data_IF_985297216870
#
_entry.id   IF_985297216870
#
_cell.length_a   1.000
_cell.length_b   1.000
_cell.length_c   1.000
_cell.angle_alpha   90.00
_cell.angle_beta   90.00
_cell.angle_gamma   90.00
#
_symmetry.space_group_name_H-M   'P 1'
#
loop_
_entity.id
_entity.type
_entity.pdbx_description
1 polymer ?
#
# COMPACT_ATOMS: atom_id res chain seq x y z
N UNK A 1 -13.73 -8.01 11.28
CA UNK A 1 -13.42 -9.44 10.75
C UNK A 1 -11.95 -10.02 11.43
N UNK A 2 -11.55 -9.70 11.73
CA UNK A 2 -10.05 -10.17 12.44
C UNK A 2 -10.37 -10.53 13.76
N UNK A 3 -11.34 -10.15 14.73
CA UNK A 3 -11.83 -11.14 15.57
C UNK A 3 -12.11 -12.18 15.31
N UNK A 4 -12.99 -12.24 14.32
CA UNK A 4 -13.52 -13.05 14.05
C UNK A 4 -12.90 -14.30 13.54
N UNK A 5 -11.94 -13.99 12.52
CA UNK A 5 -10.93 -14.70 11.97
C UNK A 5 -9.65 -15.84 13.11
N UNK A 6 -9.56 -14.70 13.89
CA UNK A 6 -8.85 -15.26 15.20
C UNK A 6 -9.37 -16.03 16.16
N UNK A 7 -10.78 -16.01 16.10
CA UNK A 7 -11.29 -16.78 16.77
C UNK A 7 -12.19 -18.13 16.00
N UNK A 8 -11.61 -18.43 15.17
CA UNK A 8 -11.72 -19.37 14.06
C UNK A 8 -13.41 -19.13 12.74
N UNK A 9 -14.15 -17.77 13.28
CA UNK A 9 -15.46 -17.78 13.37
C UNK A 9 -15.55 -17.48 12.17
N UNK A 10 -14.15 -16.89 10.90
CA UNK A 10 -14.34 -16.98 9.94
C UNK A 10 -12.86 -17.06 9.01
N UNK A 11 -12.77 -17.22 7.57
CA UNK A 11 -11.75 -17.84 7.06
C UNK A 11 -10.65 -16.61 6.59
N UNK A 12 -9.34 -17.22 6.59
CA UNK A 12 -8.89 -16.22 5.71
C UNK A 12 -7.93 -16.80 4.32
N UNK A 13 -7.77 -16.12 3.30
CA UNK A 13 -7.28 -16.38 1.80
C UNK A 13 -6.45 -15.81 1.58
N UNK A 14 -5.03 -16.45 2.01
CA UNK A 14 -3.92 -15.80 1.62
C UNK A 14 -3.70 -15.66 0.06
N UNK A 15 -3.65 -14.40 -1.16
CA UNK A 15 -3.29 -14.46 -2.30
C UNK A 15 -2.91 -12.88 -2.39
N UNK A 16 -1.93 -12.67 -3.60
CA UNK A 16 -1.66 -11.83 -3.62
C UNK A 16 -2.71 -10.43 -4.29
N UNK A 17 -2.44 -9.00 -3.81
CA UNK A 17 -3.81 -8.52 -4.43
C UNK A 17 -3.92 -8.43 -5.98
N UNK A 18 -2.88 -8.38 -6.48
CA UNK A 18 -2.65 -8.31 -8.24
C UNK A 18 -3.36 -10.09 -8.56
N UNK A 19 -3.47 -10.82 -7.72
CA UNK A 19 -4.04 -12.08 -8.24
C UNK A 19 -5.85 -12.01 -7.53
N UNK A 20 -6.20 -11.61 -6.91
CA UNK A 20 -7.61 -12.06 -6.06
C UNK A 20 -8.51 -11.50 -6.85
N UNK A 21 -8.56 -10.47 -7.91
CA UNK A 21 -9.55 -10.35 -8.94
C UNK A 21 -9.55 -11.93 -10.22
N UNK A 22 -8.49 -11.86 -10.69
CA UNK A 22 -8.70 -13.12 -11.05
C UNK A 22 -8.73 -14.57 -10.74
N UNK A 23 -8.75 -14.51 -9.18
CA UNK A 23 -9.37 -15.60 -8.45
C UNK A 23 -11.12 -15.63 -9.22
N UNK A 24 -11.81 -14.96 -9.43
CA UNK A 24 -12.85 -14.50 -9.99
C UNK A 24 -13.35 -15.01 -11.32
N UNK A 25 -12.19 -14.04 -12.55
CA UNK A 25 -12.27 -14.05 -13.31
C UNK A 25 -11.95 -15.62 -13.73
N UNK A 26 -11.29 -16.66 -13.39
CA UNK A 26 -10.87 -17.47 -13.58
C UNK A 26 -12.21 -19.01 -12.81
N UNK A 27 -12.89 -18.43 -12.39
CA UNK A 27 -13.88 -19.35 -12.24
C UNK A 27 -13.37 -20.26 -10.77
N UNK A 28 -12.52 -19.89 -10.11
CA UNK A 28 -11.63 -20.66 -8.71
C UNK A 28 -12.08 -20.22 -7.36
N UNK A 29 -13.16 -18.94 -7.65
CA UNK A 29 -14.09 -18.60 -6.71
C UNK A 29 -15.13 -18.19 -6.66
N UNK A 30 -16.39 -18.67 -7.00
CA UNK A 30 -17.55 -18.83 -7.70
C UNK A 30 -17.75 -17.34 -6.99
N UNK A 31 -18.83 -16.59 -7.50
CA UNK A 31 -19.32 -15.04 -7.29
C UNK A 31 -20.71 -15.11 -7.50
N UNK A 32 -21.79 -15.55 -7.28
CA UNK A 32 -23.01 -15.66 -7.10
C UNK A 32 -23.71 -14.04 -7.55
N UNK A 33 -23.31 -12.87 -6.50
CA UNK A 33 -23.49 -11.55 -6.46
C UNK A 33 -22.39 -10.75 -6.02
N UNK A 34 -22.54 -9.50 -6.46
CA UNK A 34 -21.50 -8.12 -6.02
C UNK A 34 -22.44 -7.24 -5.74
N UNK A 35 -22.46 -6.82 -4.49
CA UNK A 35 -23.23 -5.62 -3.77
C UNK A 35 -22.17 -4.23 -4.57
N UNK A 36 -22.42 -2.99 -5.22
CA UNK A 36 -21.48 -2.41 -5.83
C UNK A 36 -21.81 -1.15 -5.29
N UNK A 37 -21.15 0.10 -5.11
CA UNK A 37 -21.50 1.37 -4.90
C UNK A 37 -21.14 2.27 -5.95
N UNK A 38 -22.07 3.13 -7.06
CA UNK A 38 -21.84 4.03 -7.48
C UNK A 38 -22.45 5.47 -7.74
N UNK A 39 -21.53 5.94 -9.17
CA UNK A 39 -22.19 7.33 -9.24
C UNK A 39 -23.41 6.86 -9.92
N UNK A 40 -24.42 8.40 -9.95
CA UNK A 40 -25.49 8.40 -11.21
C UNK A 40 -25.27 8.21 -12.42
N UNK A 41 -25.79 7.70 -13.48
CA UNK A 41 -25.10 7.41 -14.43
C UNK A 41 -25.19 8.77 -15.22
N UNK A 42 -24.72 9.01 -16.56
CA UNK A 42 -24.06 10.24 -17.29
C UNK A 42 -25.16 9.80 -18.36
N UNK A 43 -25.65 11.05 -19.31
CA UNK A 43 -25.80 10.82 -20.74
C UNK A 43 -26.15 9.51 -21.61
N UNK A 44 -25.04 9.08 -21.62
CA UNK A 44 -24.60 7.67 -22.35
C UNK A 44 -24.92 6.46 -21.21
N UNK A 45 -25.74 6.75 -20.01
CA UNK A 45 -25.80 5.87 -19.52
C UNK A 45 -24.65 5.11 -18.49
N UNK A 46 -23.64 5.21 -18.47
CA UNK A 46 -22.19 4.97 -17.55
C UNK A 46 -22.31 5.71 -16.31
N UNK A 47 -22.67 4.72 -15.24
CA UNK A 47 -22.06 5.03 -13.86
C UNK A 47 -20.70 4.87 -13.92
N UNK A 48 -20.28 5.78 -12.70
CA UNK A 48 -18.19 5.10 -12.43
C UNK A 48 -18.63 4.44 -11.07
N UNK A 49 -17.63 3.93 -10.46
CA UNK A 49 -17.67 3.25 -9.30
C UNK A 49 -16.69 4.05 -8.47
N UNK A 50 -16.26 5.00 -8.75
CA UNK A 50 -16.32 6.46 -7.83
C UNK A 50 -14.73 5.76 -7.28
N UNK A 51 -14.87 5.90 -5.79
CA UNK A 51 -14.21 5.82 -5.03
C UNK A 51 -12.68 4.50 -5.39
N UNK A 52 -13.61 3.37 -5.37
CA UNK A 52 -12.95 1.86 -5.84
C UNK A 52 -13.24 1.64 -6.68
N UNK A 53 -12.28 1.38 -7.44
CA UNK A 53 -12.13 0.19 -8.83
C UNK A 53 -11.54 -1.10 -8.81
N UNK A 54 -10.36 -1.11 -8.29
CA UNK A 54 -9.10 -1.59 -8.09
C UNK A 54 -9.94 -3.27 -7.75
N UNK A 55 -10.71 -3.45 -6.60
CA UNK A 55 -11.04 -4.77 -6.30
C UNK A 55 -12.30 -4.90 -6.53
N UNK A 56 -13.24 -4.03 -7.01
CA UNK A 56 -14.77 -4.30 -7.12
C UNK A 56 -14.98 -3.91 -8.61
N UNK A 57 -14.14 -3.79 -9.68
CA UNK A 57 -14.78 -3.63 -10.83
C UNK A 57 -14.73 -5.58 -11.78
N UNK A 58 -13.46 -6.06 -11.89
CA UNK A 58 -13.52 -7.32 -12.06
C UNK A 58 -14.37 -8.29 -11.40
N UNK A 59 -14.62 -8.26 -10.28
CA UNK A 59 -15.27 -9.77 -9.60
C UNK A 59 -16.93 -9.07 -10.26
N UNK A 60 -17.42 -7.76 -9.72
CA UNK A 60 -18.31 -7.19 -10.43
C UNK A 60 -18.63 -7.14 -11.99
N UNK A 61 -18.32 -7.99 -12.85
CA UNK A 61 -18.63 -7.95 -14.14
C UNK A 61 -18.34 -9.62 -14.22
N UNK A 62 -18.15 -10.28 -13.70
CA UNK A 62 -18.10 -11.61 -12.94
C UNK A 62 -19.36 -12.60 -12.24
N UNK A 63 -19.84 -11.38 -12.34
CA UNK A 63 -20.96 -11.79 -10.79
C UNK A 63 -21.95 -12.31 -11.80
N UNK A 64 -22.75 -12.86 -11.73
CA UNK A 64 -24.10 -13.58 -11.47
C UNK A 64 -25.01 -12.60 -11.57
N UNK A 65 -25.05 -11.33 -10.84
CA UNK A 65 -26.44 -10.54 -10.03
C UNK A 65 -24.91 -9.28 -9.51
N UNK A 66 -25.44 -7.82 -10.27
CA UNK A 66 -24.76 -7.29 -9.87
C UNK A 66 -25.85 -6.41 -9.10
N UNK A 67 -26.05 -5.86 -7.79
CA UNK A 67 -26.96 -4.86 -7.18
C UNK A 67 -26.19 -3.38 -6.88
N UNK A 68 -26.59 -2.65 -7.36
CA UNK A 68 -25.69 -1.39 -7.54
C UNK A 68 -26.38 -0.17 -6.73
N UNK A 69 -26.12 -0.08 -5.52
CA UNK A 69 -26.06 1.57 -4.59
C UNK A 69 -25.79 2.51 -5.52
N UNK A 70 -26.86 3.78 -5.90
CA UNK A 70 -26.54 4.59 -7.19
C UNK A 70 -26.38 5.75 -5.66
N UNK A 71 -25.59 6.54 -5.60
CA UNK A 71 -25.39 7.42 -4.71
C UNK A 71 -24.95 8.59 -5.51
N UNK A 72 -26.18 9.89 -5.43
CA UNK A 72 -25.67 11.21 -5.85
C UNK A 72 -24.27 12.17 -5.04
N UNK A 73 -23.85 11.24 -4.25
CA UNK A 73 -22.59 11.76 -3.65
C UNK A 73 -21.54 11.10 -3.73
N UNK A 74 -21.03 9.98 -4.82
CA UNK A 74 -19.93 9.71 -5.22
C UNK A 74 -19.15 10.39 -6.49
N UNK A 75 -18.10 10.26 -6.32
CA UNK A 75 -17.67 11.32 -7.64
C UNK A 75 -17.61 10.37 -8.43
N UNK A 76 -17.32 10.72 -9.78
CA UNK A 76 -17.11 9.90 -10.75
C UNK A 76 -15.76 9.98 -11.46
N UNK A 77 -14.86 9.61 -10.66
CA UNK A 77 -13.29 8.88 -11.28
C UNK A 77 -13.63 8.93 -12.65
N UNK A 78 -12.41 8.52 -13.33
CA UNK A 78 -12.04 8.78 -14.60
C UNK A 78 -11.38 7.58 -14.49
N UNK A 79 -11.00 6.88 -16.43
CA UNK A 79 -9.80 5.96 -16.10
C UNK A 79 -10.72 4.72 -16.72
N UNK A 80 -10.36 3.01 -15.93
CA UNK A 80 -11.09 2.15 -16.20
C UNK A 80 -12.18 1.85 -14.86
N UNK A 81 -13.11 2.74 -14.49
CA UNK A 81 -14.52 3.54 -13.61
C UNK A 81 -15.76 2.96 -14.09
N UNK A 82 -15.82 2.75 -15.34
CA UNK A 82 -17.22 3.17 -15.70
C UNK A 82 -18.25 1.37 -15.86
N UNK A 83 -19.08 1.45 -15.47
CA UNK A 83 -20.14 0.14 -15.49
C UNK A 83 -21.41 0.92 -16.23
N UNK A 84 -22.00 0.31 -17.41
CA UNK A 84 -23.08 0.71 -18.13
C UNK A 84 -24.38 0.16 -17.34
N UNK A 85 -25.27 1.18 -16.87
CA UNK A 85 -26.99 0.87 -16.32
C UNK A 85 -27.22 -1.07 -16.86
N UNK A 86 -27.03 -1.05 -18.21
CA UNK A 86 -27.78 -2.63 -18.64
C UNK A 86 -27.20 -3.37 -18.35
N UNK A 87 -25.60 -3.03 -17.41
CA UNK A 87 -24.94 -4.85 -16.56
C UNK A 87 -25.39 -4.77 -15.45
N UNK A 88 -26.14 -3.83 -14.75
CA UNK A 88 -27.04 -3.40 -13.11
C UNK A 88 -27.91 -4.27 -13.20
N UNK A 89 -28.47 -5.21 -12.29
CA UNK A 89 -29.62 -6.38 -12.31
C UNK A 89 -30.66 -5.51 -11.18
N UNK A 90 -29.90 -4.59 -10.09
CA UNK A 90 -31.11 -4.07 -9.55
C UNK A 90 -30.22 -2.69 -9.06
N UNK A 91 -31.09 -1.53 -8.92
CA UNK A 91 -30.75 -0.14 -8.65
C UNK A 91 -31.07 0.10 -7.27
N UNK A 92 -30.26 0.52 -6.68
CA UNK A 92 -30.84 1.00 -5.34
C UNK A 92 -30.24 2.73 -5.07
N UNK A 93 -31.09 3.36 -5.34
CA UNK A 93 -31.15 5.07 -5.56
C UNK A 93 -30.43 5.14 -3.81
N UNK A 94 -30.24 6.48 -3.76
CA UNK A 94 -29.22 7.16 -2.27
C UNK A 94 -28.54 8.47 -2.31
N UNK A 95 -28.58 9.17 -0.97
CA UNK A 95 -28.04 9.69 -0.98
C UNK A 95 -27.48 10.22 -0.26
N UNK A 96 -26.23 9.65 0.75
CA UNK A 96 -26.05 9.98 1.94
C UNK A 96 -23.97 9.91 1.63
N UNK A 97 -23.14 11.18 2.58
CA UNK A 97 -22.27 10.77 1.96
C UNK A 97 -21.67 9.65 2.25
N UNK A 98 -20.50 9.62 1.19
CA UNK A 98 -19.15 8.87 1.41
C UNK A 98 -18.39 8.63 2.68
N UNK A 99 -18.39 7.36 2.97
CA UNK A 99 -17.56 7.24 4.39
C UNK A 99 -16.09 7.87 4.04
N UNK A 100 -15.95 9.09 4.91
CA UNK A 100 -14.61 9.24 4.97
C UNK A 100 -13.88 8.77 6.53
N UNK A 101 -12.10 8.56 5.62
CA UNK A 101 -11.24 7.84 6.53
C UNK A 101 -10.14 9.03 6.71
N UNK A 102 -10.55 9.34 7.71
CA UNK A 102 -9.14 10.10 8.22
C UNK A 102 -7.91 9.60 8.59
N UNK A 103 -6.88 9.99 7.97
CA UNK A 103 -5.81 9.16 8.05
C UNK A 103 -5.33 9.41 9.40
N UNK A 104 -5.16 8.52 10.70
CA UNK A 104 -4.89 8.58 11.74
C UNK A 104 -3.01 8.72 12.31
N UNK A 105 -3.26 9.76 13.14
CA UNK A 105 -1.88 9.86 14.16
C UNK A 105 -1.29 8.82 14.81
N UNK A 106 -1.25 7.80 13.97
CA UNK A 106 -0.31 6.10 14.86
C UNK A 106 1.20 6.40 14.78
N UNK A 107 1.43 6.40 15.75
CA UNK A 107 2.76 6.64 16.95
C UNK A 107 3.27 7.55 16.86
N UNK A 108 4.60 8.17 17.52
CA UNK A 108 5.36 8.44 18.05
C UNK A 108 5.72 10.16 17.03
N UNK A 109 5.12 10.95 17.16
CA UNK A 109 5.35 11.99 15.79
C UNK A 109 6.82 11.90 15.43
N UNK A 110 7.34 12.49 16.26
CA UNK A 110 9.13 12.33 16.50
C UNK A 110 9.64 11.03 15.97
N UNK A 111 9.32 9.63 16.18
CA UNK A 111 9.31 8.68 15.24
C UNK A 111 9.40 8.29 13.73
N UNK A 112 7.91 8.91 13.76
CA UNK A 112 7.68 9.05 12.02
C UNK A 112 8.30 10.42 11.48
N UNK A 113 8.61 11.60 11.98
CA UNK A 113 9.39 12.70 11.67
C UNK A 113 11.03 12.03 10.87
N UNK A 114 11.56 11.21 12.00
CA UNK A 114 12.45 10.69 12.10
C UNK A 114 12.70 9.92 10.32
N UNK A 115 12.00 9.31 10.36
CA UNK A 115 11.81 8.05 9.17
C UNK A 115 11.11 8.01 8.15
N UNK A 116 10.66 9.64 7.91
CA UNK A 116 9.97 9.98 6.75
C UNK A 116 11.16 11.13 6.26
N UNK A 117 11.80 11.69 7.03
CA UNK A 117 13.38 12.88 6.43
C UNK A 117 14.46 11.59 6.03
N UNK A 118 14.63 10.26 6.81
CA UNK A 118 15.16 9.17 5.76
C UNK A 118 15.02 8.16 4.66
N UNK A 119 13.52 8.61 4.08
CA UNK A 119 13.05 8.05 3.40
C UNK A 119 12.78 9.40 1.94
N UNK A 120 12.41 10.32 2.71
CA UNK A 120 12.70 11.78 1.76
C UNK A 120 14.34 11.64 0.66
N UNK A 121 15.36 11.61 1.75
CA UNK A 121 16.72 11.60 0.78
C UNK A 121 16.88 10.14 -0.47
N UNK A 122 16.04 9.11 -0.09
CA UNK A 122 16.46 7.82 -1.15
C UNK A 122 15.49 8.34 -2.45
N UNK A 123 14.35 9.27 -2.32
CA UNK A 123 13.52 9.63 -3.52
C UNK A 123 14.27 10.16 -4.26
N UNK A 124 14.51 9.95 -5.64
CA UNK A 124 14.81 10.78 -6.84
C UNK A 124 13.85 11.93 -7.03
N UNK A 125 14.23 13.10 -7.89
CA UNK A 125 13.50 13.92 -8.54
C UNK A 125 13.20 12.55 -10.20
N UNK A 126 11.63 13.31 -10.21
CA UNK A 126 10.69 12.64 -11.22
C UNK A 126 10.93 10.84 -10.93
N UNK A 127 10.49 10.61 -9.64
CA UNK A 127 10.24 9.44 -8.89
C UNK A 127 8.59 9.12 -9.36
N UNK A 128 8.17 7.77 -9.73
CA UNK A 128 6.97 7.43 -9.67
C UNK A 128 6.77 6.90 -8.59
N UNK A 129 5.67 7.43 -7.60
CA UNK A 129 5.50 7.23 -6.18
C UNK A 129 4.43 6.13 -6.19
N UNK A 130 4.77 4.98 -5.51
CA UNK A 130 3.47 4.02 -4.97
C UNK A 130 3.41 4.44 -3.31
N UNK A 131 2.48 4.85 -2.49
CA UNK A 131 2.52 5.08 -1.26
C UNK A 131 0.69 4.38 -0.40
N UNK A 132 1.28 4.11 0.48
CA UNK A 132 0.23 3.17 1.47
C UNK A 132 -0.25 4.37 2.32
N UNK A 133 -1.44 4.44 3.07
CA UNK A 133 -2.01 5.08 4.13
C UNK A 133 -1.59 5.02 5.37
N UNK A 134 -1.19 5.81 6.06
CA UNK A 134 -0.55 6.28 7.58
C UNK A 134 0.42 7.27 8.07
N UNK A 135 0.55 7.39 8.99
CA UNK A 135 1.72 8.60 9.37
C UNK A 135 2.62 8.75 8.55
N UNK A 136 3.69 7.37 8.84
CA UNK A 136 4.68 7.19 7.92
C UNK A 136 4.44 7.88 6.35
N UNK A 137 3.68 7.42 5.32
CA UNK A 137 3.80 8.15 4.16
C UNK A 137 3.20 9.35 4.04
N UNK A 138 2.64 9.45 5.11
CA UNK A 138 1.67 11.37 5.25
C UNK A 138 3.01 12.30 5.54
N UNK A 139 3.92 11.65 6.54
CA UNK A 139 5.06 12.96 7.03
C UNK A 139 5.99 12.81 6.02
N UNK A 140 6.24 11.78 4.95
CA UNK A 140 6.96 11.54 3.59
C UNK A 140 6.85 12.87 2.80
N UNK A 141 5.20 12.75 2.59
CA UNK A 141 4.44 13.92 1.65
C UNK A 141 5.54 15.31 2.01
N UNK A 142 5.52 15.85 3.28
CA UNK A 142 5.70 16.77 3.90
C UNK A 142 7.20 16.95 3.57
N UNK A 143 8.03 16.62 3.18
CA UNK A 143 9.29 16.56 2.84
C UNK A 143 9.89 16.62 1.69
N UNK A 144 8.46 15.92 0.99
CA UNK A 144 8.92 16.47 -0.83
C UNK A 144 8.48 17.60 -1.02
N UNK A 145 8.53 18.69 -0.83
CA UNK A 145 8.04 20.23 -1.12
C UNK A 145 9.16 20.45 -2.54
N UNK A 146 10.24 20.21 -2.07
CA UNK A 146 11.68 20.29 -2.89
C UNK A 146 11.87 19.69 -4.06
N UNK A 147 11.22 18.58 -4.09
CA UNK A 147 11.13 17.67 -5.70
C UNK A 147 10.70 18.01 -6.95
N UNK A 148 10.88 17.77 -7.75
CA UNK A 148 10.27 18.36 -9.26
C UNK A 148 9.63 16.85 -10.08
N UNK A 149 8.74 17.22 -10.32
CA UNK A 149 8.29 16.47 -11.39
C UNK A 149 7.69 14.89 -10.56
N UNK A 150 7.01 14.48 -9.45
CA UNK A 150 6.75 13.39 -8.88
C UNK A 150 5.51 13.18 -10.04
N UNK A 151 5.42 11.58 -9.82
CA UNK A 151 4.38 11.05 -10.67
C UNK A 151 3.34 9.83 -9.05
N UNK A 152 2.90 9.58 -9.76
CA UNK A 152 1.70 8.91 -8.86
C UNK A 152 1.47 7.27 -9.39
N UNK A 153 1.94 6.24 -9.09
CA UNK A 153 1.07 4.79 -9.17
C UNK A 153 1.18 4.19 -8.23
N UNK A 154 -0.41 4.15 -7.75
CA UNK A 154 -0.19 3.24 -6.19
C UNK A 154 -0.98 2.52 -6.27
N UNK A 155 -1.18 1.75 -5.36
CA UNK A 155 -2.66 0.75 -4.79
C UNK A 155 -3.49 1.84 -4.83
N UNK A 156 -3.33 2.73 -3.83
CA UNK A 156 -4.17 3.99 -3.30
C UNK A 156 -3.66 5.36 -2.99
N UNK A 157 -3.98 6.39 -3.41
CA UNK A 157 -3.85 7.51 -2.62
C UNK A 157 -5.08 8.26 -1.90
N UNK A 158 -4.39 9.17 -0.84
CA UNK A 158 -5.14 10.17 0.39
C UNK A 158 -4.98 11.62 -0.07
N UNK A 159 -5.53 12.24 0.88
CA UNK A 159 -5.44 13.75 0.69
C UNK A 159 -4.22 14.61 0.68
N UNK A 160 -2.57 14.50 1.01
CA UNK A 160 -1.73 14.55 1.17
C UNK A 160 -1.39 14.89 -0.20
N UNK A 161 -1.47 14.10 -1.70
CA UNK A 161 -1.58 14.22 -2.62
C UNK A 161 -1.72 15.29 -3.39
N UNK A 162 -2.82 16.07 -2.87
CA UNK A 162 -3.66 17.35 -3.61
C UNK A 162 -2.90 18.65 -3.53
N UNK A 163 -2.36 18.64 -2.27
CA UNK A 163 -1.20 19.81 -2.16
C UNK A 163 0.00 19.75 -2.72
N UNK A 164 0.82 18.67 -2.49
CA UNK A 164 2.24 18.57 -3.98
C UNK A 164 1.35 18.62 -5.58
N UNK A 165 0.52 18.49 -5.61
CA UNK A 165 -0.44 18.98 -7.31
C UNK A 165 -0.24 20.62 -7.29
N UNK A 166 -0.84 20.91 -6.10
CA UNK A 166 -1.02 22.02 -6.11
C UNK A 166 0.38 23.42 -6.45
N UNK A 167 1.45 22.62 -5.18
CA UNK A 167 2.57 23.22 -5.37
C UNK A 167 3.38 23.10 -6.80
N UNK A 168 2.98 21.96 -7.54
CA UNK A 168 3.70 21.85 -8.73
C UNK A 168 4.41 21.00 -8.70
N UNK A 169 4.58 20.30 -7.61
CA UNK A 169 6.09 19.17 -7.26
C UNK A 169 5.49 17.41 -7.79
N UNK A 170 4.61 17.23 -7.74
CA UNK A 170 3.64 16.33 -8.87
C UNK A 170 3.22 16.90 -9.58
N UNK A 171 3.81 16.61 -10.78
CA UNK A 171 3.43 16.99 -11.76
C UNK A 171 3.07 15.49 -13.13
N UNK A 172 3.30 14.49 -13.01
CA UNK A 172 3.14 13.36 -13.36
C UNK A 172 4.06 13.04 -14.93
N UNK A 173 4.91 14.30 -15.04
CA UNK A 173 5.04 14.89 -16.46
C UNK A 173 6.76 13.70 -16.85
N UNK A 174 7.49 13.12 -15.50
CA UNK A 174 8.52 12.10 -15.67
C UNK A 174 8.10 10.44 -15.72
N UNK A 175 6.69 10.30 -15.66
CA UNK A 175 6.21 8.45 -15.37
C UNK A 175 6.43 7.92 -16.95
N UNK A 176 6.85 7.02 -17.13
CA UNK A 176 7.05 6.15 -18.18
C UNK A 176 5.62 5.44 -18.77
N UNK A 177 4.66 5.43 -17.67
CA UNK A 177 3.46 4.99 -18.05
C UNK A 177 2.58 6.45 -17.77
N UNK A 178 1.60 6.04 -18.86
CA UNK A 178 0.53 7.53 -17.98
C UNK A 178 1.20 8.60 -17.99
N UNK A 179 1.85 9.20 -18.92
CA UNK A 179 2.39 10.65 -18.60
C UNK A 179 1.39 11.89 -18.28
N UNK A 180 1.29 12.38 -16.86
CA UNK A 180 0.69 13.26 -16.37
C UNK A 180 -0.90 13.09 -15.82
N UNK A 181 -0.80 11.46 -15.68
CA UNK A 181 -1.80 11.09 -14.87
C UNK A 181 -1.06 10.63 -13.59
N UNK A 182 -2.09 10.70 -12.25
CA UNK A 182 -2.09 10.36 -11.22
C UNK A 182 -3.34 8.43 -11.54
N UNK A 183 -2.64 7.91 -11.30
CA UNK A 183 -3.07 5.96 -11.36
C UNK A 183 -3.32 5.70 -10.50
N UNK A 184 -4.15 5.26 -9.38
CA UNK A 184 -4.71 4.14 -8.38
C UNK A 184 -5.89 3.36 -8.68
N UNK A 185 -5.88 2.34 -8.14
CA UNK A 185 -7.06 1.19 -8.04
C UNK A 185 -7.94 1.73 -7.24
N UNK A 186 -7.79 2.38 -5.43
CA UNK A 186 -8.96 3.08 -4.96
C UNK A 186 -8.16 4.43 -4.55
N UNK A 187 -9.01 5.10 -3.61
CA UNK A 187 -8.78 6.51 -2.69
C UNK A 187 -9.58 6.35 -1.48
N UNK A 188 -9.09 6.84 -0.61
CA UNK A 188 -9.35 6.90 0.86
C UNK A 188 -9.43 7.97 1.64
N UNK A 189 -10.10 9.13 1.73
CA UNK A 189 -9.96 10.18 2.40
C UNK A 189 -10.88 11.05 3.28
N UNK A 190 -10.50 12.36 3.26
CA UNK A 190 -12.15 13.34 3.17
C UNK A 190 -12.90 13.43 2.21
N UNK A 191 -13.82 14.26 2.46
CA UNK A 191 -14.86 14.69 1.63
C UNK A 191 -14.05 15.96 1.09
N UNK A 192 -13.20 16.66 0.87
CA UNK A 192 -12.31 16.88 -0.01
C UNK A 192 -11.26 16.01 -1.17
N UNK A 193 -10.66 15.39 -0.68
CA UNK A 193 -10.39 14.25 -1.88
C UNK A 193 -11.25 13.69 -2.89
N UNK A 194 -12.57 13.50 -2.21
CA UNK A 194 -13.68 12.95 -2.99
C UNK A 194 -13.90 14.26 -4.13
N UNK A 195 -14.38 15.43 -3.83
CA UNK A 195 -14.79 16.63 -4.25
C UNK A 195 -13.56 16.92 -5.73
N UNK A 196 -12.36 16.76 -5.01
CA UNK A 196 -11.32 16.86 -5.96
C UNK A 196 -10.99 15.97 -7.30
N UNK A 197 -11.28 14.95 -6.48
CA UNK A 197 -11.09 13.81 -7.99
C UNK A 197 -12.30 13.76 -8.92
N UNK A 198 -13.58 14.38 -8.75
CA UNK A 198 -14.59 14.46 -8.93
C UNK A 198 -14.45 14.78 -10.67
N UNK A 199 -14.77 13.97 -11.63
CA UNK A 199 -14.23 14.61 -12.84
C UNK A 199 -13.03 14.72 -13.62
N UNK A 200 -11.60 14.73 -12.56
CA UNK A 200 -10.92 15.14 -12.68
C UNK A 200 -9.94 14.73 -14.04
N UNK A 201 -9.68 15.22 -15.08
CA UNK A 201 -9.03 14.25 -15.78
C UNK A 201 -7.65 13.89 -15.57
N UNK A 202 -7.02 14.52 -14.54
CA UNK A 202 -5.47 14.51 -14.00
C UNK A 202 -5.59 12.58 -13.43
N UNK A 203 -6.86 12.03 -12.97
CA UNK A 203 -7.40 10.91 -12.16
C UNK A 203 -7.58 10.27 -12.95
N UNK A 204 -7.02 8.74 -13.19
CA UNK A 204 -7.35 7.33 -13.27
C UNK A 204 -7.03 6.68 -12.52
N UNK A 205 -8.55 5.80 -12.32
CA UNK A 205 -8.61 4.69 -11.54
C UNK A 205 -9.13 3.46 -12.39
N UNK A 206 -7.82 2.12 -11.76
CA UNK A 206 -7.65 1.36 -12.79
C UNK A 206 -7.83 0.01 -11.67
N UNK A 207 -8.10 -1.19 -12.32
CA UNK A 207 -8.37 -2.55 -11.61
C UNK A 207 -6.60 -3.38 -11.24
N UNK A 208 -6.91 -3.89 -9.91
CA UNK A 208 -5.85 -4.23 -9.37
C UNK A 208 -5.09 -5.17 -10.12
N UNK A 209 -5.85 -5.64 -10.48
CA UNK A 209 -4.71 -6.77 -11.82
C UNK A 209 -3.40 -5.88 -12.64
N UNK A 210 -3.73 -4.54 -12.96
CA UNK A 210 -3.01 -3.89 -13.45
C UNK A 210 -2.76 -3.05 -12.55
N UNK A 211 -2.91 -2.38 -11.95
CA UNK A 211 -2.33 -1.57 -11.11
C UNK A 211 -1.21 -2.11 -9.84
N UNK A 212 -1.23 -3.41 -9.56
CA UNK A 212 -0.43 -4.06 -8.56
C UNK A 212 0.18 -5.40 -9.62
N UNK A 213 0.29 -5.21 -10.38
CA UNK A 213 1.11 -6.29 -11.48
C UNK A 213 2.54 -5.86 -11.51
N UNK A 214 3.57 -6.79 -10.68
CA UNK A 214 5.12 -6.40 -10.78
C UNK A 214 5.32 -6.11 -11.98
N UNK A 215 5.25 -6.33 -13.24
CA UNK A 215 5.34 -6.10 -14.64
C UNK A 215 5.12 -4.87 -15.24
N UNK A 216 3.98 -4.47 -14.77
CA UNK A 216 3.82 -3.12 -15.40
C UNK A 216 4.02 -2.00 -14.81
N UNK A 217 4.40 -2.41 -12.97
CA UNK A 217 5.03 -1.24 -11.75
C UNK A 217 6.52 -1.14 -12.58
N UNK A 218 7.13 -2.13 -12.94
CA UNK A 218 8.60 -2.23 -13.28
C UNK A 218 8.79 -1.11 -14.38
N UNK A 219 7.90 -0.82 -15.26
CA UNK A 219 8.07 0.13 -16.51
C UNK A 219 8.10 1.09 -16.32
N UNK A 220 7.87 1.83 -15.07
CA UNK A 220 7.85 3.28 -14.34
C UNK A 220 9.08 3.18 -14.07
N UNK A 221 10.37 4.04 -14.59
CA UNK A 221 10.96 4.39 -14.07
C UNK A 221 11.06 4.95 -12.86
N UNK A 222 12.31 5.00 -11.86
CA UNK A 222 12.63 5.84 -10.65
C UNK A 222 10.81 5.38 -9.73
N UNK A 223 10.23 3.95 -9.68
CA UNK A 223 9.25 3.91 -9.38
C UNK A 223 10.17 3.14 -7.81
N UNK A 224 9.26 4.25 -7.08
CA UNK A 224 9.35 4.16 -5.44
C UNK A 224 8.02 3.74 -4.67
N UNK A 225 8.40 2.72 -4.00
CA UNK A 225 7.42 1.92 -3.19
C UNK A 225 7.97 2.07 -1.66
N UNK A 226 6.76 2.71 -0.66
CA UNK A 226 6.57 2.60 0.17
C UNK A 226 6.15 2.08 1.32
N UNK A 227 6.27 0.95 2.14
CA UNK A 227 5.51 -0.23 2.59
C UNK A 227 5.83 -0.69 4.28
N UNK A 228 4.79 -0.91 4.58
CA UNK A 228 4.75 -1.22 6.85
C UNK A 228 5.51 -2.48 6.68
N UNK A 229 6.01 -3.00 7.76
CA UNK A 229 6.05 -3.85 8.01
C UNK A 229 6.15 -4.15 9.39
N UNK A 230 5.18 -5.47 9.97
CA UNK A 230 5.18 -5.40 11.74
C UNK A 230 6.59 -5.58 12.51
N UNK A 231 7.30 -6.70 11.43
CA UNK A 231 8.76 -7.33 12.11
C UNK A 231 9.75 -7.77 10.87
N UNK A 232 10.55 -7.43 11.00
CA UNK A 232 11.59 -8.31 10.44
C UNK A 232 12.83 -8.69 10.96
N UNK A 233 13.58 -10.26 10.97
CA UNK A 233 14.36 -10.43 10.86
C UNK A 233 15.42 -10.24 10.83
N UNK A 234 17.14 -10.57 11.25
CA UNK A 234 18.41 -10.44 11.25
C UNK A 234 18.43 -10.57 9.55
N UNK A 235 18.05 -11.57 9.08
CA UNK A 235 18.47 -12.49 8.00
C UNK A 235 17.28 -11.84 6.53
N UNK A 236 16.42 -10.28 7.01
CA UNK A 236 15.58 -9.60 5.95
C UNK A 236 14.55 -9.90 5.73
N UNK A 237 13.81 -11.45 6.52
CA UNK A 237 12.63 -11.67 6.17
C UNK A 237 11.97 -10.39 7.04
N UNK A 238 10.50 -10.38 6.33
CA UNK A 238 10.08 -9.06 6.26
C UNK A 238 8.00 -9.60 6.59
N UNK A 239 7.88 -9.80 8.09
CA UNK A 239 6.63 -10.33 8.72
C UNK A 239 5.88 -9.13 8.48
N UNK A 240 4.50 -8.71 7.93
CA UNK A 240 3.64 -7.69 7.73
C UNK A 240 2.21 -7.62 7.74
N UNK A 241 1.66 -8.88 7.98
CA UNK A 241 0.19 -9.30 8.08
C UNK A 241 -0.51 -10.05 8.93
N UNK A 242 0.79 -10.51 10.32
CA UNK A 242 0.48 -11.32 11.56
C UNK A 242 1.50 -10.99 12.77
N UNK A 243 1.26 -12.01 13.50
CA UNK A 243 2.01 -11.57 14.86
C UNK A 243 1.88 -12.51 15.15
N UNK A 244 3.15 -13.66 14.68
CA UNK A 244 3.49 -15.47 15.38
C UNK A 244 1.92 -15.45 14.47
N UNK A 245 1.17 -16.35 14.97
CA UNK A 245 -0.18 -17.25 13.79
C UNK A 245 -1.30 -16.27 14.37
N UNK A 246 -1.20 -15.47 14.78
CA UNK A 246 -2.55 -14.45 14.69
C UNK A 246 -2.11 -13.69 13.55
N UNK A 247 -2.84 -13.56 12.73
CA UNK A 247 -3.82 -12.86 11.48
C UNK A 247 -4.29 -11.37 11.93
N UNK A 248 -3.43 -10.68 11.45
CA UNK A 248 -3.50 -9.04 11.71
C UNK A 248 -4.29 -7.93 10.76
N UNK A 249 -3.38 -8.54 9.62
CA UNK A 249 -3.96 -7.79 7.87
C UNK A 249 -3.40 -9.17 7.14
N UNK A 250 -3.61 -8.50 5.78
CA UNK A 250 -3.54 -9.49 4.73
C UNK A 250 -2.00 -9.12 3.82
N UNK A 251 -1.54 -9.59 3.21
CA UNK A 251 -0.71 -9.59 2.25
C UNK A 251 -0.80 -8.27 1.54
N UNK A 252 -1.52 -7.67 1.04
CA UNK A 252 -1.74 -6.52 0.03
C UNK A 252 -1.36 -6.37 -1.33
N UNK A 253 -0.95 -5.35 -1.47
CA UNK A 253 0.14 -5.13 -2.71
C UNK A 253 1.60 -5.15 -1.77
N UNK A 254 1.79 -5.14 -0.80
CA UNK A 254 2.92 -5.15 -0.39
C UNK A 254 4.58 -5.86 -1.50
N UNK A 255 3.69 -6.74 -1.37
CA UNK A 255 4.85 -7.75 -2.28
C UNK A 255 5.15 -7.37 -3.53
N UNK A 256 3.56 -6.70 -4.22
CA UNK A 256 3.78 -6.84 -5.69
C UNK A 256 4.53 -5.24 -5.99
N UNK A 257 4.50 -4.58 -5.41
CA UNK A 257 5.06 -3.24 -5.45
C UNK A 257 6.63 -3.15 -5.18
N UNK A 258 6.49 -3.78 -4.10
CA UNK A 258 7.90 -3.84 -3.66
C UNK A 258 9.17 -4.66 -4.67
N UNK A 259 8.68 -5.69 -5.47
CA UNK A 259 8.72 -6.51 -6.66
C UNK A 259 9.55 -5.91 -7.41
N UNK A 260 8.10 -4.65 -8.02
CA UNK A 260 8.03 -3.91 -9.27
C UNK A 260 9.02 -2.91 -9.53
N UNK A 261 9.60 -2.30 -7.87
CA UNK A 261 10.06 -1.09 -7.64
C UNK A 261 11.67 -1.84 -7.75
N UNK A 262 11.55 -3.26 -6.85
CA UNK A 262 12.72 -3.61 -7.58
C UNK A 262 13.50 -3.74 -8.73
N UNK A 263 12.50 -4.36 -10.02
CA UNK A 263 12.95 -4.50 -11.25
C UNK A 263 12.87 -2.88 -12.28
N UNK A 264 12.53 -1.91 -11.34
CA UNK A 264 12.09 -0.74 -12.00
C UNK A 264 13.91 -0.44 -12.40
N UNK A 265 14.08 0.44 -12.96
CA UNK A 265 15.39 1.15 -13.76
C UNK A 265 15.53 2.10 -12.54
N UNK A 266 16.69 2.52 -11.50
CA UNK A 266 16.53 3.54 -10.51
C UNK A 266 15.46 3.07 -9.78
N UNK A 267 14.70 2.45 -9.47
CA UNK A 267 13.42 1.75 -8.64
C UNK A 267 14.15 1.84 -6.79
N UNK A 268 13.05 2.15 -6.01
CA UNK A 268 13.61 2.63 -4.47
C UNK A 268 12.25 1.64 -3.80
N UNK A 269 12.46 0.25 -3.72
CA UNK A 269 11.78 -0.40 -2.75
C UNK A 269 12.40 -0.36 -1.25
N UNK A 270 10.89 0.34 -0.22
CA UNK A 270 11.63 0.79 1.04
C UNK A 270 10.56 -0.32 2.37
N UNK A 271 11.30 -0.84 2.75
CA UNK A 271 10.62 -1.23 4.17
C UNK A 271 10.49 -0.58 5.22
N UNK A 272 9.47 0.07 6.10
CA UNK A 272 9.45 1.61 7.16
C UNK A 272 8.55 0.95 8.35
N UNK A 273 9.58 1.12 9.07
CA UNK A 273 8.77 0.47 10.65
C UNK A 273 9.61 1.20 12.07
N UNK A 274 8.71 2.05 12.94
CA UNK A 274 9.53 1.83 13.99
C UNK A 274 10.27 0.62 14.67
N UNK A 275 11.26 0.99 15.34
CA UNK A 275 12.39 0.05 15.38
C UNK A 275 11.82 -0.78 16.99
N UNK A 276 10.34 -0.17 17.63
CA UNK A 276 10.22 -0.64 18.79
C UNK A 276 8.56 -0.83 18.96
N UNK A 277 7.35 -1.34 19.70
CA UNK A 277 6.12 -0.96 20.02
C UNK A 277 6.15 -1.07 21.37
N UNK A 278 5.04 -0.59 21.95
CA UNK A 278 4.82 -0.23 23.45
C UNK A 278 3.44 -1.36 23.33
N UNK A 279 3.43 -2.63 24.22
CA UNK A 279 1.59 -3.02 24.56
C UNK A 279 1.45 -2.41 25.10
N UNK A 280 0.24 -3.15 25.54
CA UNK A 280 -0.63 -2.45 26.47
C UNK A 280 -0.36 -2.39 28.12
N UNK A 281 0.75 -3.28 28.07
CA UNK A 281 1.13 -3.17 29.61
C UNK A 281 2.21 -2.48 29.53
N UNK A 282 2.31 -1.69 28.45
CA UNK A 282 3.58 -1.04 29.28
C UNK A 282 4.98 -1.84 27.95
N UNK A 283 5.17 -3.06 28.58
CA UNK A 283 6.42 -3.96 27.86
C UNK A 283 6.77 -3.12 26.29
N UNK A 284 8.23 -2.74 26.41
CA UNK A 284 8.55 -2.31 24.91
C UNK A 284 9.07 -3.55 24.37
N UNK A 285 8.98 -3.37 23.30
CA UNK A 285 8.95 -5.18 22.26
C UNK A 285 9.73 -4.53 20.91
N UNK A 286 10.83 -4.80 20.74
CA UNK A 286 11.86 -4.93 19.42
C UNK A 286 10.82 -5.36 18.03
N UNK A 287 10.65 -4.29 16.88
CA UNK A 287 10.50 -4.84 15.88
C UNK A 287 11.35 -5.13 14.90
N UNK A 288 12.95 -5.33 15.48
CA UNK A 288 13.85 -5.75 14.53
C UNK A 288 14.15 -6.98 15.63
N UNK A 289 14.03 -8.07 14.73
CA UNK A 289 14.61 -9.70 15.77
C UNK A 289 15.12 -10.32 15.17
N UNK A 290 16.04 -10.95 16.03
CA UNK A 290 16.96 -12.66 15.74
C UNK A 290 15.82 -13.44 14.51
N UNK A 291 15.06 -13.87 14.68
CA UNK A 291 13.96 -14.51 14.33
C UNK A 291 12.21 -14.44 14.44
N UNK A 292 11.80 -14.36 12.88
CA UNK A 292 10.93 -13.61 13.20
C UNK A 292 10.01 -14.75 14.49
N UNK A 293 8.99 -14.23 14.93
CA UNK A 293 7.98 -14.84 16.07
C UNK A 293 7.21 -16.35 15.41
N UNK A 294 7.02 -17.54 16.38
CA UNK A 294 6.86 -18.58 15.96
C UNK A 294 5.26 -18.41 14.97
N UNK A 295 5.17 -19.04 13.94
CA UNK A 295 4.16 -18.79 13.09
C UNK A 295 3.69 -18.00 12.58
N UNK A 296 4.33 -16.53 12.29
CA UNK A 296 4.43 -15.43 11.34
C UNK A 296 4.28 -15.46 9.61
N UNK A 297 3.66 -14.87 9.26
CA UNK A 297 3.43 -14.55 7.90
C UNK A 297 4.70 -13.92 6.97
N UNK A 298 5.80 -14.85 6.53
CA UNK A 298 6.30 -13.63 5.72
C UNK A 298 6.13 -13.33 4.80
N UNK A 299 5.74 -12.19 4.10
CA UNK A 299 5.37 -11.20 3.21
C UNK A 299 6.33 -11.03 2.27
N UNK A 300 7.32 -10.44 2.69
CA UNK A 300 8.71 -10.10 1.83
C UNK A 300 9.71 -11.00 2.24
N UNK A 301 9.66 -11.83 1.27
CA UNK A 301 10.94 -12.64 1.69
C UNK A 301 12.18 -11.84 1.43
N UNK A 302 13.16 -12.56 2.40
CA UNK A 302 15.07 -11.79 2.21
C UNK A 302 15.30 -11.69 1.19
N UNK A 303 14.62 -12.34 -0.47
CA UNK A 303 15.42 -12.31 -1.21
C UNK A 303 14.61 -10.89 -2.13
N UNK A 304 13.59 -10.41 -2.00
CA UNK A 304 13.09 -9.19 -2.37
C UNK A 304 12.83 -7.66 -1.36
N UNK A 305 13.50 -8.17 -0.21
CA UNK A 305 13.83 -7.02 0.82
C UNK A 305 15.18 -5.66 0.37
N UNK A 306 14.88 -4.86 -0.02
CA UNK A 306 16.32 -3.92 -0.25
C UNK A 306 16.37 -3.13 0.85
N UNK A 307 15.67 -2.36 0.78
CA UNK A 307 15.99 -0.54 1.81
C UNK A 307 15.24 -0.83 3.22
N UNK A 308 15.30 -0.98 4.66
CA UNK A 308 14.82 -1.19 5.64
C UNK A 308 15.12 0.50 5.94
N UNK A 309 13.99 0.97 6.73
CA UNK A 309 13.82 1.80 7.41
C UNK A 309 13.34 2.24 8.92
N UNK A 310 14.60 2.20 9.85
CA UNK A 310 13.67 3.23 11.21
C UNK A 310 13.75 4.52 11.79
N UNK A 311 13.41 5.01 12.86
CA UNK A 311 14.34 5.95 13.40
C UNK A 311 15.64 5.81 13.72
N UNK A 312 16.24 5.07 13.46
CA UNK A 312 17.71 5.02 13.58
C UNK A 312 18.79 4.98 12.33
N UNK A 313 17.69 4.91 11.57
CA UNK A 313 18.43 5.23 9.89
C UNK A 313 18.28 4.20 8.83
N UNK A 314 18.90 3.90 7.85
CA UNK A 314 18.16 3.09 6.48
C UNK A 314 19.45 1.95 6.69
N UNK A 315 19.41 0.89 6.67
CA UNK A 315 19.85 -0.47 5.82
C UNK A 315 19.34 -0.86 4.55
N UNK A 316 20.67 -1.07 3.76
CA UNK A 316 20.56 -1.38 2.86
C UNK A 316 21.05 -2.82 2.13
N UNK A 317 20.03 -3.90 1.80
CA UNK A 317 20.58 -5.17 2.34
C UNK A 317 20.52 -5.83 0.77
N UNK A 318 20.40 -4.81 -0.15
CA UNK A 318 20.57 -5.79 -1.83
C UNK A 318 22.23 -6.19 -1.79
N UNK A 319 22.53 -7.50 -2.44
CA UNK A 319 23.62 -7.46 -2.47
C UNK A 319 24.40 -8.40 -0.95
N UNK A 320 23.88 -8.19 -0.33
CA UNK A 320 24.61 -8.35 1.10
C UNK A 320 24.41 -9.80 1.24
N UNK A 321 25.48 -10.32 2.09
CA UNK A 321 25.57 -11.65 2.83
C UNK A 321 24.55 -11.44 4.44
N UNK A 322 24.67 -12.81 5.02
CA UNK A 322 23.87 -12.63 6.35
C UNK A 322 24.15 -11.91 7.37
N UNK A 323 25.71 -12.12 7.18
CA UNK A 323 26.39 -11.49 8.09
C UNK A 323 26.34 -9.81 7.97
N UNK A 324 26.41 -9.06 6.88
CA UNK A 324 26.41 -7.54 6.68
C UNK A 324 24.56 -7.30 6.67
N UNK A 325 24.05 -8.36 6.65
CA UNK A 325 22.27 -7.67 6.69
C UNK A 325 22.02 -7.82 7.87
N UNK A 326 22.55 -8.42 8.93
CA UNK A 326 22.53 -8.54 10.19
C UNK A 326 23.15 -7.77 11.26
N UNK A 327 24.39 -6.98 10.67
CA UNK A 327 25.17 -5.60 10.95
C UNK A 327 24.22 -4.68 10.82
N UNK A 328 23.50 -4.39 9.33
CA UNK A 328 22.97 -3.11 9.09
C UNK A 328 21.84 -3.02 9.81
N UNK A 329 21.02 -4.03 9.61
CA UNK A 329 19.90 -4.25 10.66
C UNK A 329 20.39 -4.11 12.30
N UNK A 330 20.64 -4.69 12.94
CA UNK A 330 20.90 -4.15 14.48
C UNK A 330 21.78 -2.47 14.59
N UNK A 331 22.09 -2.20 13.73
CA UNK A 331 22.83 -0.60 13.71
C UNK A 331 21.13 -0.10 13.76
N UNK A 332 19.98 -0.51 12.64
CA UNK A 332 19.13 0.89 12.75
C UNK A 332 18.44 0.38 14.01
N UNK A 333 18.36 -1.03 14.58
CA UNK A 333 16.79 -1.44 16.15
C UNK A 333 17.21 -0.36 16.96
N UNK A 334 16.18 -0.37 17.57
CA UNK A 334 16.49 0.42 18.99
C UNK A 334 17.96 -0.18 20.32
N UNK A 335 18.43 1.12 20.35
CA UNK A 335 19.69 0.87 21.25
C UNK A 335 19.64 0.32 22.07
N UNK A 336 18.72 -0.47 23.40
CA UNK A 336 18.24 -1.11 24.12
C UNK A 336 18.22 -2.39 23.70
N UNK A 337 18.20 -2.76 22.51
CA UNK A 337 17.82 -4.12 22.05
C UNK A 337 19.27 -4.63 21.18
N UNK A 338 19.97 -3.34 21.23
CA UNK A 338 21.35 -4.13 19.79
C UNK A 338 22.25 -4.77 20.53
N UNK A 339 22.61 -4.86 21.92
CA UNK A 339 23.79 -5.87 22.16
C UNK A 339 22.54 -7.13 22.87
N UNK A 340 22.07 -7.72 22.77
CA UNK A 340 20.86 -8.64 23.03
C UNK A 340 20.85 -9.06 21.84
N UNK A 341 20.41 -8.51 20.33
CA UNK A 341 20.61 -8.77 18.79
C UNK A 341 22.11 -9.36 18.61
N UNK A 342 23.07 -8.76 19.48
CA UNK A 342 24.28 -9.58 18.60
C UNK A 342 24.37 -10.58 19.11
N UNK A 343 24.25 -10.38 20.25
CA UNK A 343 24.16 -11.76 21.27
C UNK A 343 23.66 -13.39 20.59
N UNK A 344 22.49 -12.60 20.31
CA UNK A 344 21.61 -13.90 19.43
C UNK A 344 21.95 -14.26 17.94
N UNK A 345 22.63 -12.90 17.28
CA UNK A 345 23.16 -12.93 15.86
C UNK A 345 24.27 -13.87 16.22
N UNK A 346 25.43 -13.80 17.36
CA UNK A 346 26.43 -14.69 17.30
C UNK A 346 25.81 -16.44 17.60
N UNK A 347 24.59 -16.50 18.61
CA UNK A 347 24.27 -18.28 18.99
C UNK A 347 23.25 -18.31 17.69
N UNK A 348 22.76 -17.61 16.83
CA UNK A 348 22.61 -18.30 15.51
C UNK A 348 23.61 -18.22 14.28
N UNK A 349 25.24 -18.06 14.51
CA UNK A 349 26.22 -17.86 13.73
C UNK A 349 25.90 -17.12 12.71
N UNK A 350 25.34 -15.89 12.25
CA UNK A 350 25.35 -15.04 11.75
C UNK A 350 26.10 -14.06 11.71
N UNK A 351 26.99 -13.62 12.81
CA UNK A 351 28.19 -12.83 13.39
C UNK A 351 29.64 -13.19 12.82
#
# INVERSE_FOLDING_TARGET
VRKAVQNGQADFTPVLLSEFPLLFKRGILPLDAALIHVSPPDEHGFCSLGVEVGLTKSPAETAKIIIAEVNQQMPRTLGDSFIHVSRLHHIVPVNYPIVEMAMAEEGSPEIVEKIAGFIAELIPDGATMQMGIGAIPDAVLKYLRNKKDLGVHSELFSDGVIDLVNEGVLTGARKSLHPGKIIAGFILGSKNLYDWVDDNPIIELHRTEYINDPFVIAQNERMVAINSAIEIDLTGQVCADSIGPKLYSGVGGQLDFIYGASRSKGGVPIIALPSTTTLKDGTLVTRISATLKHGAGVVTTRNHVRFVVTEYGVADLYGKSIRERANQLIRIAHPDFRAELEKQANELHYL
#
